data_IF_425283842440
#
_entry.id   IF_425283842440
#
_cell.length_a   1.000
_cell.length_b   1.000
_cell.length_c   1.000
_cell.angle_alpha   90.00
_cell.angle_beta   90.00
_cell.angle_gamma   90.00
#
_symmetry.space_group_name_H-M   'P 1'
#
loop_
_entity.id
_entity.type
_entity.pdbx_description
1 polymer ?
#
# COMPACT_ATOMS: atom_id res chain seq x y z
N UNK A 1 7.93 6.41 11.42
CA UNK A 1 7.77 5.90 9.97
C UNK A 1 6.23 5.36 9.68
N UNK A 2 5.64 4.73 8.71
CA UNK A 2 4.63 4.13 8.95
C UNK A 2 4.91 2.64 8.38
N UNK A 3 4.32 1.74 9.14
CA UNK A 3 4.94 0.49 8.70
C UNK A 3 3.42 -0.53 8.45
N UNK A 4 3.40 -1.46 7.89
CA UNK A 4 2.15 -2.22 7.66
C UNK A 4 2.27 -3.76 8.08
N UNK A 5 1.58 -4.49 9.03
CA UNK A 5 1.74 -5.50 9.61
C UNK A 5 1.69 -6.62 8.10
N UNK A 6 2.20 -7.43 8.06
CA UNK A 6 2.41 -8.45 6.88
C UNK A 6 2.32 -10.22 7.08
N UNK A 7 1.52 -10.76 7.14
CA UNK A 7 1.22 -11.97 7.49
C UNK A 7 2.95 -12.39 7.04
N UNK A 8 2.91 -13.41 7.62
CA UNK A 8 4.20 -13.94 7.80
C UNK A 8 6.02 -13.49 8.22
N UNK A 9 5.76 -11.66 7.80
CA UNK A 9 7.16 -11.30 7.67
C UNK A 9 6.51 -9.96 9.29
N UNK A 10 5.34 -9.82 9.88
CA UNK A 10 5.51 -9.00 10.87
C UNK A 10 5.54 -7.75 10.36
N UNK A 11 6.12 -6.61 10.70
CA UNK A 11 6.02 -5.13 10.53
C UNK A 11 6.95 -4.56 9.35
N UNK A 12 6.44 -4.15 8.49
CA UNK A 12 7.39 -4.15 6.99
C UNK A 12 7.01 -2.69 6.60
N UNK A 13 8.22 -1.74 6.62
CA UNK A 13 8.03 -0.39 5.84
C UNK A 13 7.76 -0.09 4.62
N UNK A 14 7.21 0.47 3.89
CA UNK A 14 6.56 1.07 2.92
C UNK A 14 7.82 0.46 1.64
N UNK A 15 8.80 1.05 1.76
CA UNK A 15 9.56 0.48 0.78
C UNK A 15 10.39 -0.74 0.49
N UNK A 16 9.58 -1.37 1.76
CA UNK A 16 9.92 -2.93 1.86
C UNK A 16 8.94 -3.87 1.35
N UNK A 17 7.63 -3.57 1.00
CA UNK A 17 7.06 -4.07 0.84
C UNK A 17 6.73 -4.73 -0.94
N UNK A 18 6.45 -5.76 -1.15
CA UNK A 18 6.31 -6.90 -2.50
C UNK A 18 5.42 -7.06 -2.59
N UNK A 19 5.13 -7.48 -4.12
CA UNK A 19 4.39 -7.89 -4.45
C UNK A 19 3.97 -9.45 -3.74
N UNK A 20 2.63 -9.66 -3.77
CA UNK A 20 2.39 -10.55 -3.11
C UNK A 20 2.21 -11.12 -1.44
N UNK A 21 2.71 -9.63 -0.76
CA UNK A 21 2.46 -9.74 1.06
C UNK A 21 1.18 -9.49 0.80
N UNK A 22 0.45 -10.01 1.70
CA UNK A 22 -0.42 -9.92 2.51
C UNK A 22 -0.75 -8.47 3.26
N UNK A 23 -1.14 -7.51 3.38
CA UNK A 23 -1.70 -6.82 4.47
C UNK A 23 -2.28 -7.13 5.23
N UNK A 24 -2.23 -7.56 6.64
CA UNK A 24 -3.21 -7.89 7.99
C UNK A 24 -3.97 -6.37 7.51
N UNK A 25 -5.43 -6.51 7.77
CA UNK A 25 -6.41 -5.43 7.66
C UNK A 25 -7.44 -5.89 8.67
N UNK A 26 -8.24 -5.15 9.16
CA UNK A 26 -9.58 -5.19 10.20
C UNK A 26 -10.18 -6.16 9.93
N UNK A 27 -10.49 -6.56 8.75
CA UNK A 27 -11.49 -7.54 8.35
C UNK A 27 -11.28 -8.68 7.54
N UNK A 28 -9.81 -8.25 6.58
CA UNK A 28 -9.32 -9.27 6.21
C UNK A 28 -7.94 -8.89 5.40
N UNK A 29 -7.68 -10.04 4.97
CA UNK A 29 -6.27 -9.70 4.82
C UNK A 29 -6.11 -9.55 3.09
N UNK A 30 -5.39 -7.89 2.80
CA UNK A 30 -5.29 -7.92 1.20
C UNK A 30 -4.26 -7.83 0.35
N UNK A 31 -4.17 -8.44 -0.70
CA UNK A 31 -2.37 -8.98 -1.05
C UNK A 31 -2.36 -8.24 -2.19
N UNK A 32 -1.24 -7.94 -2.19
CA UNK A 32 -0.76 -6.99 -3.18
C UNK A 32 -0.16 -7.06 -4.34
N UNK A 33 -1.14 -6.57 -5.03
CA UNK A 33 -1.09 -7.62 -6.89
C UNK A 33 0.31 -6.91 -7.66
N UNK A 34 0.32 -5.25 -7.13
CA UNK A 34 1.23 -4.21 -8.20
C UNK A 34 1.64 -3.51 -7.27
N UNK A 35 2.58 -2.62 -7.41
CA UNK A 35 3.39 -1.90 -6.42
C UNK A 35 4.38 -0.55 -7.88
N UNK A 36 3.89 0.31 -7.53
CA UNK A 36 4.31 1.35 -8.48
C UNK A 36 5.19 2.65 -7.61
N UNK A 37 6.06 2.82 -8.03
CA UNK A 37 6.99 3.87 -7.74
C UNK A 37 6.59 4.91 -8.03
N UNK A 38 6.73 6.24 -7.15
CA UNK A 38 6.27 7.39 -7.79
C UNK A 38 7.02 8.57 -7.34
N UNK A 39 7.16 9.89 -7.25
CA UNK A 39 6.98 11.14 -6.38
C UNK A 39 6.00 11.98 -6.66
N UNK A 40 5.50 12.23 -4.99
CA UNK A 40 4.84 13.37 -4.71
C UNK A 40 5.39 14.83 -5.26
N UNK A 41 4.83 15.52 -6.01
CA UNK A 41 6.12 17.34 -6.58
C UNK A 41 6.87 16.35 -6.68
N UNK A 42 8.20 16.95 -6.04
CA UNK A 42 9.15 16.76 -6.76
C UNK A 42 10.54 15.48 -6.07
N UNK A 43 9.76 15.42 -4.77
CA UNK A 43 10.99 15.19 -3.78
C UNK A 43 10.43 13.74 -2.85
N UNK A 44 8.93 13.53 -2.63
CA UNK A 44 8.29 12.85 -1.87
C UNK A 44 7.68 11.60 -2.33
N UNK A 45 8.65 10.70 -2.16
CA UNK A 45 8.84 8.98 -2.55
C UNK A 45 7.27 8.69 -2.74
N UNK A 46 6.03 8.24 -3.04
CA UNK A 46 5.14 7.56 -2.75
C UNK A 46 5.22 6.29 -3.84
N UNK A 47 4.19 5.56 -2.95
CA UNK A 47 4.08 3.91 -3.35
C UNK A 47 2.27 3.71 -4.25
N UNK A 48 2.45 3.12 -5.18
CA UNK A 48 1.19 3.21 -5.43
C UNK A 48 0.73 1.52 -5.55
N UNK A 49 -0.20 1.00 -4.39
CA UNK A 49 -0.38 0.02 -3.79
C UNK A 49 -1.66 -0.56 -4.50
N UNK A 50 -1.49 -1.72 -5.29
CA UNK A 50 -2.75 -2.40 -5.85
C UNK A 50 -3.13 -3.58 -4.98
N UNK A 51 -4.15 -3.52 -4.03
CA UNK A 51 -4.86 -4.80 -3.37
C UNK A 51 -5.68 -5.21 -4.00
N UNK A 52 -5.82 -6.47 -4.17
CA UNK A 52 -6.53 -7.45 -4.45
C UNK A 52 -7.59 -7.10 -5.94
N UNK A 53 -6.87 -6.31 -6.60
CA UNK A 53 -6.62 -6.04 -7.96
C UNK A 53 -7.60 -4.96 -8.25
N UNK A 54 -8.42 -4.58 -7.00
CA UNK A 54 -9.33 -3.17 -7.35
C UNK A 54 -9.05 -2.18 -6.57
N UNK A 55 -8.24 -2.26 -5.53
CA UNK A 55 -7.93 -1.10 -4.74
C UNK A 55 -6.88 -0.42 -4.64
N UNK A 56 -6.38 0.40 -4.70
CA UNK A 56 -5.13 1.51 -5.04
C UNK A 56 -5.28 2.31 -3.38
N UNK A 57 -3.83 2.31 -3.22
CA UNK A 57 -3.37 2.99 -2.14
C UNK A 57 -2.05 3.81 -2.38
N UNK A 58 -2.42 4.85 -2.14
CA UNK A 58 -0.70 5.86 -2.11
C UNK A 58 -0.65 6.05 -0.78
N UNK A 59 0.54 5.53 -0.20
CA UNK A 59 1.09 5.41 0.70
C UNK A 59 3.05 6.00 0.65
N UNK A 60 3.69 6.63 1.57
CA UNK A 60 4.43 6.99 2.16
C UNK A 60 5.45 6.41 3.09
N UNK A 61 6.64 6.61 3.11
CA UNK A 61 7.32 6.01 4.28
C UNK A 61 6.51 6.22 5.56
N UNK A 62 5.86 7.27 5.74
CA UNK A 62 5.59 7.81 6.93
C UNK A 62 4.18 8.55 7.03
N UNK A 63 3.12 7.65 5.94
CA UNK A 63 2.02 7.80 6.26
C UNK A 63 1.05 7.02 5.03
N UNK A 64 0.18 7.19 5.24
CA UNK A 64 -1.09 6.11 4.39
C UNK A 64 -1.89 7.61 3.71
N UNK A 65 -1.78 8.55 2.21
CA UNK A 65 -2.34 9.76 1.97
C UNK A 65 -3.51 9.62 1.31
N UNK A 66 -3.52 8.12 1.20
CA UNK A 66 -5.29 8.02 0.59
C UNK A 66 -5.11 6.46 0.11
N UNK A 67 -6.44 6.44 0.69
CA UNK A 67 -7.05 4.41 1.48
C UNK A 67 -7.35 4.26 -0.04
N UNK A 68 -8.22 4.85 -0.93
CA UNK A 68 -8.43 4.02 -2.02
C UNK A 68 -8.80 5.12 -3.11
N UNK A 69 -7.89 5.36 -4.22
CA UNK A 69 -8.14 6.11 -4.97
C UNK A 69 -8.88 5.48 -6.37
N UNK A 70 -9.40 4.24 -6.04
CA UNK A 70 -10.34 3.63 -7.06
C UNK A 70 -12.05 4.04 -6.66
N UNK A 71 -12.32 4.92 -7.52
CA UNK A 71 -13.64 5.57 -6.98
C UNK A 71 -14.65 4.31 -7.38
N UNK A 72 -15.22 3.65 -6.02
CA UNK A 72 -16.22 2.97 -6.16
C UNK A 72 -17.61 3.54 -7.18
N UNK A 73 -17.75 3.22 -8.35
CA UNK A 73 -18.79 3.96 -8.67
C UNK A 73 -20.21 3.97 -8.25
N UNK A 74 -20.47 3.97 -7.85
CA UNK A 74 -21.56 4.20 -7.51
C UNK A 74 -21.55 4.21 -7.51
#
# INVERSE_FOLDING_TARGET
>A
RHQFYIVDKGWVRAYDLEVGDKIVAKYEDLTINQIKHDFLEKSIPVYNLTVDDFHTYLVTEYELLVHNLVTPSK
#
